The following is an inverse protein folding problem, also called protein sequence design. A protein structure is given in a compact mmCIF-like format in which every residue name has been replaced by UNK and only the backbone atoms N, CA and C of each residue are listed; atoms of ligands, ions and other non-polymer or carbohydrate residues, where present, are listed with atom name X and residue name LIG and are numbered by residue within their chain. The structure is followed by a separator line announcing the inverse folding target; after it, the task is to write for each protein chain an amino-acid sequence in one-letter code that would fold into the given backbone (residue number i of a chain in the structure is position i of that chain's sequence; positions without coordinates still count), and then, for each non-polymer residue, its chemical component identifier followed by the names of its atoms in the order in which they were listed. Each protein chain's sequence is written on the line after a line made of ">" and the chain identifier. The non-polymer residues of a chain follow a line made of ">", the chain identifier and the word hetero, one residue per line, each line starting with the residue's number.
data_IF_434298578732
#
_entry.id   IF_434298578732
#
_cell.length_a   1.000
_cell.length_b   1.000
_cell.length_c   1.000
_cell.angle_alpha   90.00
_cell.angle_beta   90.00
_cell.angle_gamma   90.00
#
_symmetry.space_group_name_H-M   'P 1'
#
loop_
_entity.id
_entity.type
_entity.pdbx_description
1 polymer ?
#
# COMPACT_ATOMS: atom_id res chain seq x y z
N UNK A 1 -15.08 29.41 2.15
CA UNK A 1 -13.56 28.93 2.87
C UNK A 1 -13.43 29.06 4.35
N UNK A 2 -12.71 28.14 4.49
CA UNK A 2 -12.73 27.62 5.83
C UNK A 2 -11.44 28.31 6.91
N UNK A 3 -10.77 29.35 6.19
CA UNK A 3 -9.55 30.05 6.65
C UNK A 3 -8.26 28.77 7.24
N UNK A 4 -8.35 28.02 7.02
CA UNK A 4 -7.08 27.29 7.08
C UNK A 4 -6.43 27.12 5.86
N UNK A 5 -5.58 27.70 5.82
CA UNK A 5 -4.53 28.24 4.24
C UNK A 5 -2.76 27.55 5.30
N UNK A 6 -2.68 26.37 4.35
CA UNK A 6 -0.74 25.85 4.56
C UNK A 6 -0.13 27.08 5.50
N UNK A 7 -0.34 28.05 5.03
CA UNK A 7 0.59 29.23 5.91
C UNK A 7 0.22 29.19 7.14
N UNK A 8 -1.21 28.70 7.90
CA UNK A 8 -1.48 28.71 8.85
C UNK A 8 -1.23 27.10 9.61
N UNK A 9 -0.74 26.26 8.93
CA UNK A 9 -0.48 24.94 9.48
C UNK A 9 0.25 24.75 8.37
N UNK A 10 1.56 24.56 8.61
CA UNK A 10 2.64 24.23 7.70
C UNK A 10 2.87 22.87 7.69
N UNK A 11 2.69 21.88 6.71
CA UNK A 11 3.21 20.59 6.41
C UNK A 11 4.55 20.66 6.83
N UNK A 12 4.48 19.74 7.83
CA UNK A 12 6.16 18.72 8.42
C UNK A 12 6.08 17.54 7.69
N UNK A 13 7.20 16.90 6.94
CA UNK A 13 7.94 15.75 6.72
C UNK A 13 7.16 14.67 6.04
N UNK A 14 5.90 14.35 6.40
CA UNK A 14 5.51 12.81 5.96
C UNK A 14 3.47 13.63 5.51
N UNK A 15 3.49 14.60 6.04
CA UNK A 15 2.24 14.97 5.75
C UNK A 15 1.66 15.49 4.47
N UNK A 16 2.12 15.42 3.69
CA UNK A 16 2.01 16.26 2.22
C UNK A 16 0.61 15.40 1.64
N UNK A 17 0.80 14.08 1.54
CA UNK A 17 -0.19 13.05 1.13
C UNK A 17 -1.56 13.59 1.64
N UNK A 18 -1.81 13.92 3.29
CA UNK A 18 -2.92 13.87 3.96
C UNK A 18 -2.71 15.81 3.57
N UNK A 19 -2.20 16.49 3.55
CA UNK A 19 -2.36 17.91 2.89
C UNK A 19 -2.91 18.01 1.58
N UNK A 20 -2.97 17.49 0.70
CA UNK A 20 -3.23 17.25 -0.72
C UNK A 20 -4.48 16.67 -0.62
N UNK A 21 -5.20 15.75 0.27
CA UNK A 21 -6.64 15.09 1.01
C UNK A 21 -7.32 16.27 1.68
N UNK A 22 -6.58 16.92 2.62
CA UNK A 22 -7.24 18.10 3.53
C UNK A 22 -7.56 19.25 2.55
N UNK A 23 -6.65 19.75 2.16
CA UNK A 23 -6.60 21.11 1.50
C UNK A 23 -7.29 21.44 -0.17
N UNK A 24 -7.61 20.03 -1.10
CA UNK A 24 -7.94 19.86 -1.87
C UNK A 24 -9.14 20.70 -2.10
N UNK A 25 -9.86 21.28 -3.72
CA UNK A 25 -11.14 21.55 -3.17
C UNK A 25 -12.27 20.56 -4.00
N UNK A 26 -11.58 19.29 -4.06
CA UNK A 26 -12.55 18.11 -4.74
C UNK A 26 -13.36 17.37 -3.59
N UNK A 27 -14.35 16.57 -3.75
CA UNK A 27 -15.11 15.87 -3.16
C UNK A 27 -14.75 14.58 -2.79
N UNK A 28 -14.31 13.76 -3.88
CA UNK A 28 -13.48 12.84 -4.02
C UNK A 28 -11.54 12.55 -4.28
N UNK A 29 -11.08 12.32 -3.83
CA UNK A 29 -9.38 12.01 -4.14
C UNK A 29 -8.77 11.21 -4.35
N UNK A 30 -8.09 10.93 -5.64
CA UNK A 30 -7.36 9.45 -5.35
C UNK A 30 -5.59 10.77 -5.15
N UNK A 31 -5.04 9.77 -4.13
CA UNK A 31 -3.80 10.07 -4.13
C UNK A 31 -2.80 8.96 -4.36
N UNK A 32 -1.64 9.43 -5.25
CA UNK A 32 -1.27 8.42 -5.66
C UNK A 32 0.41 9.09 -5.81
N UNK A 33 1.36 8.09 -4.61
CA UNK A 33 2.81 8.43 -5.02
C UNK A 33 3.33 8.44 -5.89
N UNK A 34 4.31 8.86 -6.43
CA UNK A 34 5.32 8.60 -7.63
C UNK A 34 5.56 6.94 -8.45
N UNK A 35 5.77 6.57 -7.81
CA UNK A 35 6.46 4.63 -7.69
C UNK A 35 4.91 3.68 -7.78
N UNK A 36 3.56 4.44 -7.24
CA UNK A 36 2.36 4.19 -7.20
C UNK A 36 1.64 4.03 -9.01
N UNK A 37 2.15 3.24 -10.04
CA UNK A 37 1.87 3.18 -11.20
C UNK A 37 0.49 2.34 -11.61
N UNK A 38 -0.63 2.93 -12.03
CA UNK A 38 -1.77 2.54 -12.64
C UNK A 38 -1.30 1.95 -13.78
N UNK A 39 -1.70 0.59 -13.85
CA UNK A 39 -1.43 -0.69 -14.77
C UNK A 39 -2.72 -0.66 -15.99
N UNK A 40 -4.06 0.10 -15.14
CA UNK A 40 -5.07 0.44 -16.24
C UNK A 40 -6.30 1.32 -15.66
N UNK A 41 -7.17 1.47 -16.46
CA UNK A 41 -8.18 1.99 -16.09
C UNK A 41 -8.79 2.47 -14.20
N UNK A 42 -8.72 3.22 -13.82
CA UNK A 42 -8.97 3.70 -12.11
C UNK A 42 -10.04 4.54 -12.23
N UNK A 43 -10.57 5.34 -13.22
CA UNK A 43 -12.05 6.07 -13.31
C UNK A 43 -13.18 5.53 -12.46
N UNK A 44 -13.03 3.61 -12.58
CA UNK A 44 -13.88 3.07 -11.76
C UNK A 44 -13.86 3.16 -10.16
N UNK A 45 -12.95 3.77 -9.62
CA UNK A 45 -12.82 2.92 -8.33
C UNK A 45 -13.98 4.03 -7.14
N UNK A 46 -14.32 5.27 -7.56
CA UNK A 46 -15.29 5.25 -7.20
C UNK A 46 -16.62 4.78 -6.77
N UNK A 47 -17.03 4.22 -7.86
CA UNK A 47 -18.14 3.63 -8.62
C UNK A 47 -18.30 1.96 -7.74
N UNK A 48 -17.31 1.92 -7.23
CA UNK A 48 -16.67 0.02 -6.57
C UNK A 48 -17.73 -0.09 -5.34
N UNK A 49 -18.39 -1.41 -5.41
CA UNK A 49 -19.03 -1.72 -4.44
C UNK A 49 -18.29 -1.66 -3.36
N UNK A 50 -17.02 -1.83 -2.80
CA UNK A 50 -16.43 -1.20 -1.70
C UNK A 50 -16.34 -0.33 -1.52
N UNK A 51 -16.02 0.55 -2.60
CA UNK A 51 -16.00 2.25 -1.90
C UNK A 51 -17.24 2.55 -1.22
N UNK A 52 -18.65 2.33 -2.45
CA UNK A 52 -19.87 2.40 -1.90
C UNK A 52 -20.27 1.84 -0.21
N UNK A 53 -19.57 0.92 -0.15
CA UNK A 53 -20.39 0.45 1.39
C UNK A 53 -19.29 0.71 2.03
N UNK A 54 -18.19 1.25 2.03
CA UNK A 54 -17.27 1.69 3.14
C UNK A 54 -16.75 3.16 2.84
N UNK A 55 -16.89 3.74 2.08
CA UNK A 55 -16.65 5.19 2.06
C UNK A 55 -15.37 5.53 1.40
N UNK A 56 -14.30 4.55 1.45
CA UNK A 56 -12.94 4.40 0.75
C UNK A 56 -12.43 2.88 0.54
N UNK A 57 -11.53 3.39 -0.12
CA UNK A 57 -10.63 1.77 -0.44
C UNK A 57 -9.19 2.14 -0.21
N UNK A 58 -9.06 1.50 0.79
CA UNK A 58 -7.49 0.92 1.36
C UNK A 58 -6.39 0.21 0.50
N UNK A 59 -5.31 0.03 0.41
CA UNK A 59 -4.44 -1.06 -0.36
C UNK A 59 -3.59 -1.50 0.97
N UNK A 60 -3.41 -2.91 1.09
CA UNK A 60 -2.54 -3.54 2.46
C UNK A 60 -1.07 -3.18 1.77
N UNK A 61 -0.25 -2.49 2.87
CA UNK A 61 1.49 -2.38 2.64
C UNK A 61 1.58 -4.66 2.80
N UNK A 62 2.50 -4.83 2.05
CA UNK A 62 2.87 -6.09 2.12
C UNK A 62 3.51 -6.54 3.91
N UNK A 63 3.76 -5.83 4.65
CA UNK A 63 3.85 -5.68 6.15
C UNK A 63 2.67 -5.58 6.81
N UNK A 64 2.78 -6.50 7.58
CA UNK A 64 1.54 -6.81 8.59
C UNK A 64 1.86 -7.70 10.10
N UNK A 65 0.86 -8.57 10.21
CA UNK A 65 1.21 -9.10 11.40
C UNK A 65 2.15 -10.47 11.38
N UNK A 66 2.85 -10.96 9.99
CA UNK A 66 3.17 -11.52 10.15
C UNK A 66 4.54 -11.38 9.42
N UNK A 67 5.05 -9.94 9.69
CA UNK A 67 6.29 -9.15 8.58
C UNK A 67 7.46 -9.20 10.41
N UNK A 68 7.42 -9.97 10.80
CA UNK A 68 8.55 -9.68 11.87
C UNK A 68 10.05 -9.67 11.45
N UNK A 69 10.69 -8.79 11.90
CA UNK A 69 10.33 -7.43 12.63
C UNK A 69 9.58 -6.42 12.56
N UNK A 70 9.82 -6.94 11.17
CA UNK A 70 8.43 -5.44 10.18
C UNK A 70 7.00 -5.36 10.58
N UNK A 71 5.99 -4.56 10.02
CA UNK A 71 4.73 -4.39 10.18
C UNK A 71 4.97 -3.77 11.95
N UNK A 72 5.34 -2.40 12.33
CA UNK A 72 5.76 -1.94 13.10
C UNK A 72 3.93 -2.12 13.78
N UNK A 73 2.95 -1.28 13.49
CA UNK A 73 1.96 -1.35 13.56
C UNK A 73 0.60 -2.16 13.90
N UNK A 74 0.96 -2.98 12.60
CA UNK A 74 0.20 -4.54 12.82
C UNK A 74 0.42 -5.79 13.57
N UNK A 75 1.97 -5.65 13.88
CA UNK A 75 2.68 -6.71 15.13
C UNK A 75 1.35 -6.65 16.41
N UNK A 76 1.55 -7.55 16.82
CA UNK A 76 0.44 -7.97 18.03
C UNK A 76 0.94 -7.08 19.23
N UNK A 77 2.24 -6.83 19.41
CA UNK A 77 3.13 -6.03 20.58
C UNK A 77 2.90 -4.93 20.19
N UNK A 78 2.37 -4.44 19.34
CA UNK A 78 2.40 -2.90 18.41
C UNK A 78 1.40 -1.98 19.72
N UNK A 79 2.42 -0.75 20.55
CA UNK A 79 1.66 0.22 21.52
C UNK A 79 0.67 0.99 20.64
N UNK A 80 0.82 0.59 19.26
CA UNK A 80 -0.59 1.24 17.88
C UNK A 80 -1.80 0.56 18.91
N UNK A 81 -1.90 -0.74 19.01
CA UNK A 81 -3.49 -0.88 19.65
C UNK A 81 -3.77 -0.76 20.92
N UNK A 82 -3.10 -0.28 21.43
CA UNK A 82 -3.02 1.05 23.03
C UNK A 82 -3.78 2.03 22.27
N UNK A 83 -3.43 2.67 21.61
CA UNK A 83 -3.51 4.19 21.33
C UNK A 83 -4.95 4.09 20.44
N UNK A 84 -5.16 3.06 19.50
CA UNK A 84 -6.55 3.06 19.12
C UNK A 84 -7.62 2.51 19.81
N UNK A 85 -6.94 1.86 21.02
CA UNK A 85 -8.08 0.81 21.84
C UNK A 85 -8.66 -0.13 21.31
N UNK A 86 -7.79 -0.80 20.25
CA UNK A 86 -8.52 -2.15 19.46
C UNK A 86 -7.53 -3.27 20.02
N UNK A 87 -7.98 -4.19 19.95
CA UNK A 87 -7.46 -6.08 20.72
C UNK A 87 -6.19 -6.17 19.37
N UNK A 88 -5.36 -6.98 19.20
CA UNK A 88 -4.66 -7.01 18.01
C UNK A 88 -5.65 -8.12 17.05
N UNK A 89 -5.34 -8.20 15.98
CA UNK A 89 -5.91 -8.75 14.97
C UNK A 89 -4.97 -9.37 14.22
N UNK A 90 -5.03 -10.61 13.66
CA UNK A 90 -4.29 -10.56 12.02
C UNK A 90 -4.41 -9.47 10.99
N UNK A 91 -3.62 -8.66 10.81
CA UNK A 91 -4.00 -7.65 9.21
C UNK A 91 -2.41 -7.23 8.83
N UNK A 92 -2.84 -6.44 7.75
CA UNK A 92 -1.87 -5.65 7.17
C UNK A 92 -1.82 -4.37 7.78
N UNK A 93 -0.57 -3.91 7.32
CA UNK A 93 -0.40 -1.80 7.61
C UNK A 93 -0.74 -1.52 6.28
N UNK A 94 -1.38 -0.40 6.36
CA UNK A 94 -2.28 0.48 4.93
C UNK A 94 -0.83 1.22 4.56
N UNK A 95 -1.10 0.91 3.04
CA UNK A 95 -0.22 1.51 1.64
C UNK A 95 -0.45 3.14 1.62
N UNK A 96 0.39 4.45 1.95
CA UNK A 96 -0.08 5.85 1.60
C UNK A 96 0.19 6.22 0.55
N UNK A 97 0.51 5.20 -0.57
CA UNK A 97 0.94 5.80 -1.91
C UNK A 97 -0.27 5.88 -2.55
N UNK A 98 -1.31 5.08 -2.27
CA UNK A 98 -2.84 5.02 -2.82
C UNK A 98 -3.40 4.94 -1.40
N UNK A 99 -4.34 6.32 -2.12
CA UNK A 99 -5.58 6.13 -1.00
C UNK A 99 -6.89 7.12 -2.34
N UNK A 100 -7.98 6.36 -1.85
CA UNK A 100 -9.18 6.58 -2.63
C UNK A 100 -10.24 6.79 -1.14
N UNK A 101 -10.76 8.18 -1.43
CA UNK A 101 -11.78 8.35 -0.06
C UNK A 101 -12.34 9.80 -0.66
N UNK A 102 -13.23 10.08 -0.13
CA UNK A 102 -14.25 11.42 -0.22
C UNK A 102 -13.53 12.26 0.64
N UNK A 103 -14.05 13.72 0.39
CA UNK A 103 -13.14 14.10 1.24
C UNK A 103 -14.18 14.58 2.65
N UNK A 104 -13.58 13.70 3.92
CA UNK A 104 -14.31 13.65 5.25
C UNK A 104 -13.55 13.99 6.86
N UNK A 105 -13.83 15.38 6.78
CA UNK A 105 -13.31 15.91 7.75
C UNK A 105 -12.80 15.74 9.06
N UNK A 106 -13.74 14.95 9.64
CA UNK A 106 -13.55 14.26 10.98
C UNK A 106 -12.19 13.12 11.25
N UNK A 107 -11.93 12.40 10.09
CA UNK A 107 -11.57 11.54 9.38
C UNK A 107 -9.72 12.43 9.36
N UNK A 108 -10.17 12.74 8.47
CA UNK A 108 -8.78 13.59 7.97
C UNK A 108 -8.32 14.76 9.29
N UNK A 109 -8.90 15.17 10.28
CA UNK A 109 -8.27 16.06 11.25
C UNK A 109 -7.54 14.53 11.85
N UNK A 110 -8.14 13.87 12.60
CA UNK A 110 -7.68 12.58 13.17
C UNK A 110 -6.05 11.94 12.52
N UNK A 111 -6.45 11.87 11.22
CA UNK A 111 -5.25 11.42 10.00
C UNK A 111 -3.56 12.36 10.37
N UNK A 112 -4.40 13.88 10.78
CA UNK A 112 -3.59 14.80 10.43
C UNK A 112 -2.91 15.29 12.22
N UNK A 113 -3.65 14.92 13.00
CA UNK A 113 -3.53 14.71 14.57
C UNK A 113 -2.51 13.44 15.07
N UNK A 114 -2.42 12.18 14.00
CA UNK A 114 -1.37 11.14 14.89
C UNK A 114 -0.39 11.52 13.75
N UNK A 115 -0.95 11.57 12.73
CA UNK A 115 0.83 12.36 12.21
C UNK A 115 1.60 13.27 13.16
N UNK A 116 0.88 13.99 13.93
CA UNK A 116 1.95 14.81 14.68
C UNK A 116 1.81 14.24 16.11
N UNK A 117 1.62 13.66 16.04
CA UNK A 117 1.91 13.09 17.60
C UNK A 117 2.75 11.94 17.94
N UNK A 118 3.56 13.07 18.58
CA UNK A 118 5.10 12.05 18.93
C UNK A 118 5.28 10.85 19.68
N UNK A 119 4.45 10.49 20.14
CA UNK A 119 4.40 9.24 20.97
C UNK A 119 4.32 8.16 19.78
N UNK A 120 3.09 8.83 18.61
CA UNK A 120 3.28 7.75 16.81
C UNK A 120 4.45 7.87 16.56
N UNK A 121 5.10 9.01 16.01
CA UNK A 121 5.94 9.37 15.09
C UNK A 121 7.48 9.60 16.06
N UNK A 122 7.61 9.09 17.30
CA UNK A 122 8.64 9.36 17.53
C UNK A 122 9.72 10.92 18.01
N UNK A 123 10.14 10.89 18.82
CA UNK A 123 10.46 12.15 18.84
C UNK A 123 12.56 11.86 19.07
N UNK A 124 13.72 12.51 18.31
CA UNK A 124 14.58 12.28 18.30
C UNK A 124 15.26 12.88 19.52
N UNK A 125 14.77 13.53 20.44
CA UNK A 125 15.37 13.94 21.76
C UNK A 125 15.83 13.24 22.39
N UNK A 126 16.82 13.47 23.55
CA UNK A 126 17.28 12.18 24.55
C UNK A 126 16.24 11.72 25.27
N UNK A 127 15.17 12.64 25.54
CA UNK A 127 14.06 12.45 26.35
C UNK A 127 12.51 11.65 25.22
N UNK A 128 13.02 11.45 24.17
CA UNK A 128 11.96 11.48 23.01
C UNK A 128 11.54 10.03 23.36
N UNK A 129 10.43 9.32 22.33
CA UNK A 129 9.57 8.35 22.28
C UNK A 129 10.07 7.33 21.17
N UNK A 130 10.50 6.11 21.17
CA UNK A 130 10.86 5.76 19.51
C UNK A 130 9.94 5.76 18.66
N UNK A 131 10.23 5.93 17.59
CA UNK A 131 8.61 5.99 16.91
C UNK A 131 7.90 4.43 16.23
N UNK A 132 6.97 4.72 15.96
CA UNK A 132 6.01 3.49 16.28
C UNK A 132 5.18 3.16 14.61
N UNK A 133 5.33 4.42 14.21
CA UNK A 133 4.60 4.37 12.63
C UNK A 133 5.95 5.18 11.84
N UNK A 134 6.09 4.72 10.74
CA UNK A 134 7.12 4.83 9.14
C UNK A 134 6.46 5.60 9.14
N UNK A 135 6.74 6.95 8.94
CA UNK A 135 5.45 8.09 7.94
C UNK A 135 4.19 8.37 8.30
N UNK A 136 3.30 8.87 7.02
CA UNK A 136 2.47 8.89 6.70
C UNK A 136 1.78 7.08 6.21
N UNK A 137 2.61 6.07 6.23
CA UNK A 137 2.09 4.62 5.96
C UNK A 137 0.89 3.81 6.26
N UNK A 138 0.99 4.21 7.46
CA UNK A 138 -0.51 3.29 8.33
C UNK A 138 -1.43 4.27 9.05
N UNK A 139 -1.03 5.83 9.38
CA UNK A 139 -1.64 6.44 9.85
C UNK A 139 -3.30 6.46 9.27
N UNK A 140 -3.97 6.21 8.17
CA UNK A 140 -5.16 5.90 7.87
C UNK A 140 -5.84 4.58 8.47
N UNK A 141 -5.47 3.61 8.39
CA UNK A 141 -5.62 2.77 9.22
C UNK A 141 -6.05 2.80 10.59
N UNK A 142 -5.23 3.11 11.42
CA UNK A 142 -4.94 3.61 12.64
C UNK A 142 -6.05 4.51 13.28
N UNK A 143 -6.22 5.57 12.10
CA UNK A 143 -7.19 6.40 11.84
C UNK A 143 -8.92 6.24 12.02
N UNK A 144 -9.01 5.38 11.58
CA UNK A 144 -10.32 4.24 11.14
C UNK A 144 -10.54 3.33 12.10
N UNK A 145 -9.72 2.32 12.67
CA UNK A 145 -9.67 1.99 14.02
C UNK A 145 -10.12 2.69 15.19
N UNK A 146 -9.25 4.22 15.16
CA UNK A 146 -9.43 5.09 16.33
C UNK A 146 -10.49 5.42 16.52
N UNK A 147 -11.38 6.07 15.54
CA UNK A 147 -13.01 6.72 15.13
C UNK A 147 -13.95 5.51 14.91
N UNK A 148 -13.50 3.76 15.25
CA UNK A 148 -14.65 2.84 15.21
C UNK A 148 -14.91 3.14 13.73
N UNK A 149 -14.29 3.11 13.11
CA UNK A 149 -15.22 2.65 11.61
C UNK A 149 -14.87 1.46 10.83
N UNK A 150 -15.35 0.95 9.92
CA UNK A 150 -15.28 -0.22 9.38
C UNK A 150 -14.27 0.19 7.89
N UNK A 151 -13.73 -0.04 7.36
CA UNK A 151 -13.01 -0.16 6.28
C UNK A 151 -12.46 -1.00 5.42
N UNK A 152 -12.80 -0.72 4.51
CA UNK A 152 -11.87 -2.02 3.03
C UNK A 152 -10.50 -1.39 2.78
N UNK A 153 -10.10 -2.92 2.91
CA UNK A 153 -8.60 -3.15 2.71
C UNK A 153 -7.83 -4.22 1.58
N UNK A 154 -7.50 -4.38 0.42
CA UNK A 154 -7.20 -4.50 -0.91
C UNK A 154 -5.95 -5.16 -0.45
N UNK A 155 -5.62 -6.68 -0.47
CA UNK A 155 -4.43 -7.52 -0.02
C UNK A 155 -3.19 -7.17 -1.35
N UNK A 156 -1.97 -6.71 -1.13
CA UNK A 156 -1.17 -7.02 -1.87
C UNK A 156 -0.59 -8.82 -2.62
N UNK A 157 0.04 -7.98 -3.99
CA UNK A 157 0.61 -9.32 -4.10
C UNK A 157 2.16 -9.23 -4.51
N UNK A 158 3.29 -9.52 -4.15
CA UNK A 158 4.54 -10.00 -5.34
C UNK A 158 4.53 -9.61 -6.33
N UNK A 159 5.54 -8.69 -6.41
CA UNK A 159 6.11 -8.51 -7.98
C UNK A 159 7.63 -8.85 -8.33
N UNK A 160 8.08 -9.36 -9.50
CA UNK A 160 9.37 -9.62 -9.30
C UNK A 160 9.33 -10.27 -10.92
N UNK A 161 10.84 -11.18 -10.96
CA UNK A 161 11.14 -11.98 -12.36
C UNK A 161 11.21 -12.88 -12.35
N UNK A 162 11.39 -13.77 -12.95
CA UNK A 162 11.66 -15.08 -12.79
C UNK A 162 12.75 -15.69 -13.57
N UNK A 163 13.98 -16.06 -13.46
CA UNK A 163 15.27 -16.16 -13.71
C UNK A 163 15.70 -17.94 -13.52
N UNK A 164 15.64 -18.75 -14.53
CA UNK A 164 15.90 -20.06 -14.36
C UNK A 164 15.30 -21.02 -12.98
N UNK A 165 13.52 -20.85 -13.45
CA UNK A 165 13.18 -21.41 -12.42
C UNK A 165 12.74 -20.85 -11.31
N UNK A 166 13.09 -19.75 -11.14
CA UNK A 166 13.51 -18.88 -9.54
C UNK A 166 12.65 -17.99 -9.60
N UNK A 167 12.01 -17.22 -8.52
CA UNK A 167 11.08 -16.03 -8.57
C UNK A 167 11.91 -15.19 -7.56
N UNK A 168 12.48 -13.90 -7.75
CA UNK A 168 13.19 -13.01 -7.63
C UNK A 168 12.49 -11.78 -7.55
N UNK A 169 11.67 -11.86 -6.33
CA UNK A 169 11.36 -10.68 -5.62
C UNK A 169 12.02 -9.46 -5.69
N UNK A 170 11.08 -8.18 -6.19
CA UNK A 170 11.52 -6.66 -6.65
C UNK A 170 10.68 -5.57 -5.89
N UNK A 171 9.47 -5.84 -5.76
CA UNK A 171 8.43 -5.21 -5.65
C UNK A 171 7.09 -5.73 -4.97
N UNK A 172 6.20 -4.70 -5.17
CA UNK A 172 4.81 -5.90 -5.02
C UNK A 172 3.32 -4.82 -5.58
N UNK A 173 2.71 -5.16 -6.03
CA UNK A 173 1.12 -4.71 -6.46
C UNK A 173 0.10 -4.40 -5.61
N UNK A 174 -0.93 -4.30 -6.12
CA UNK A 174 -2.64 -4.69 -5.92
C UNK A 174 -3.37 -5.09 -7.12
N UNK A 175 -4.22 -5.97 -6.78
CA UNK A 175 -5.16 -6.06 -7.81
C UNK A 175 -6.77 -5.58 -7.50
N UNK A 176 -7.12 -5.44 -8.76
CA UNK A 176 -8.34 -4.29 -8.90
C UNK A 176 -9.69 -4.73 -8.14
N UNK A 177 -10.03 -3.72 -7.74
CA UNK A 177 -11.44 -3.85 -6.25
C UNK A 177 -12.82 -4.40 -7.94
N UNK A 178 -13.21 -3.83 -8.57
CA UNK A 178 -13.96 -4.62 -9.57
C UNK A 178 -13.42 -5.57 -10.52
N UNK A 179 -12.18 -5.45 -10.93
CA UNK A 179 -11.61 -6.60 -11.87
C UNK A 179 -10.35 -7.46 -11.19
N UNK A 180 -10.50 -8.88 -11.42
CA UNK A 180 -9.48 -9.72 -10.86
C UNK A 180 -7.92 -9.55 -11.68
N UNK A 181 -7.81 -9.26 -12.56
CA UNK A 181 -6.39 -8.14 -12.76
C UNK A 181 -5.96 -6.91 -11.85
N UNK A 182 -4.77 -7.07 -12.55
CA UNK A 182 -3.41 -6.30 -11.60
C UNK A 182 -3.99 -4.70 -11.63
N UNK A 183 -3.89 -4.06 -10.95
CA UNK A 183 -4.66 -2.28 -11.44
C UNK A 183 -3.44 -1.02 -10.74
N UNK A 184 -2.80 -1.76 -9.94
CA UNK A 184 -1.33 -1.00 -9.59
C UNK A 184 -0.22 -1.51 -9.19
N UNK A 185 0.69 -1.22 -9.35
CA UNK A 185 2.40 -1.70 -9.34
C UNK A 185 2.93 -0.42 -8.64
N UNK A 186 3.71 -1.18 -7.44
CA UNK A 186 5.13 -0.47 -6.93
C UNK A 186 6.40 -0.15 -8.02
N UNK A 187 6.75 0.90 -8.58
CA UNK A 187 8.18 0.73 -9.09
C UNK A 187 9.00 0.46 -8.28
N UNK A 188 9.68 -1.00 -8.71
CA UNK A 188 11.06 -0.93 -7.86
C UNK A 188 12.04 -0.22 -7.54
N UNK A 189 11.90 0.40 -6.33
CA UNK A 189 13.31 1.20 -5.60
C UNK A 189 14.49 1.46 -6.44
N UNK A 190 15.05 0.03 -6.41
CA UNK A 190 16.58 -0.49 -7.66
C UNK A 190 16.40 -0.02 -9.00
N UNK A 191 15.18 0.71 -9.14
CA UNK A 191 15.21 0.83 -10.93
C UNK A 191 15.85 2.69 -11.22
N UNK A 192 16.66 2.93 -10.70
CA UNK A 192 17.67 3.81 -10.66
C UNK A 192 18.64 3.00 -11.75
N UNK A 193 19.01 1.62 -12.36
CA UNK A 193 20.23 1.02 -12.63
C UNK A 193 20.23 1.42 -13.93
N UNK A 194 21.26 1.95 -14.67
CA UNK A 194 20.66 1.92 -16.08
C UNK A 194 20.58 1.00 -17.04
N UNK A 195 20.50 -0.33 -16.75
CA UNK A 195 20.55 -1.88 -17.29
C UNK A 195 19.25 -1.99 -17.63
N UNK A 196 17.67 -1.05 -17.89
CA UNK A 196 16.53 -1.45 -17.69
C UNK A 196 15.96 -1.69 -19.36
N UNK A 197 17.05 -1.61 -20.39
CA UNK A 197 16.19 -1.95 -22.08
C UNK A 197 15.82 -3.46 -22.20
N UNK A 198 16.34 -4.55 -21.38
CA UNK A 198 16.12 -5.77 -21.32
C UNK A 198 14.68 -6.48 -20.26
N UNK A 199 14.31 -5.96 -19.54
CA UNK A 199 13.21 -6.53 -18.63
C UNK A 199 12.23 -7.11 -18.81
N UNK A 200 12.58 -8.52 -19.11
CA UNK A 200 11.09 -9.42 -18.97
C UNK A 200 10.04 -9.23 -17.92
N UNK A 201 9.55 -8.65 -17.27
CA UNK A 201 9.02 -8.51 -15.75
C UNK A 201 7.80 -9.82 -16.01
N UNK A 202 8.27 -10.50 -14.88
CA UNK A 202 7.47 -12.04 -14.46
C UNK A 202 6.27 -11.42 -12.82
N UNK A 203 4.72 -11.42 -13.38
CA UNK A 203 4.14 -10.91 -12.01
C UNK A 203 3.44 -12.50 -11.52
N UNK A 204 3.91 -12.58 -10.14
CA UNK A 204 3.78 -13.79 -9.50
C UNK A 204 2.74 -13.67 -8.34
N UNK A 205 1.80 -13.99 -8.26
CA UNK A 205 0.66 -13.84 -6.99
C UNK A 205 0.74 -15.09 -6.39
N UNK A 206 2.24 -15.36 -5.20
CA UNK A 206 2.46 -15.90 -4.24
C UNK A 206 1.22 -16.24 -2.80
N UNK A 207 0.39 -16.32 -3.39
CA UNK A 207 -0.80 -16.90 -1.93
C UNK A 207 -0.30 -17.97 -1.53
N UNK A 208 1.02 -17.68 -0.82
CA UNK A 208 1.21 -18.83 -0.13
C UNK A 208 1.87 -18.69 1.46
N UNK A 209 0.75 -19.24 2.22
CA UNK A 209 0.72 -18.69 3.37
C UNK A 209 1.97 -18.81 4.53
N UNK A 210 2.65 -17.99 4.76
CA UNK A 210 3.86 -17.86 6.02
C UNK A 210 5.02 -17.11 5.26
N UNK A 211 5.65 -16.87 4.56
CA UNK A 211 7.06 -16.24 4.26
C UNK A 211 7.02 -14.97 4.69
N UNK A 212 8.02 -14.25 5.38
CA UNK A 212 8.29 -13.07 5.94
C UNK A 212 9.18 -12.00 5.12
N UNK A 213 9.08 -10.73 4.57
CA UNK A 213 10.46 -9.46 4.69
C UNK A 213 10.99 -9.49 3.55
N UNK A 214 11.01 -8.18 3.22
CA UNK A 214 12.12 -7.80 1.87
C UNK A 214 12.97 -7.92 1.87
N UNK A 215 13.58 -9.20 2.17
CA UNK A 215 15.23 -9.76 2.18
C UNK A 215 15.17 -9.88 0.34
N UNK A 216 16.02 -9.18 0.15
CA UNK A 216 16.20 -8.61 -1.59
C UNK A 216 17.18 -9.15 -2.19
N UNK A 217 17.44 -10.30 -1.94
CA UNK A 217 19.09 -10.67 -2.39
C UNK A 217 18.52 -12.60 -2.91
N UNK A 218 17.43 -13.52 -2.26
CA UNK A 218 17.45 -14.52 -2.45
C UNK A 218 15.85 -15.00 -3.44
N UNK A 219 16.59 -15.38 -4.70
CA UNK A 219 15.52 -15.46 -5.77
C UNK A 219 14.89 -17.41 -5.25
N UNK A 220 13.97 -17.37 -4.90
CA UNK A 220 13.16 -18.61 -3.82
C UNK A 220 12.63 -19.60 -5.51
N UNK A 221 13.05 -20.92 -5.55
CA UNK A 221 12.91 -22.13 -6.29
C UNK A 221 11.14 -22.23 -6.69
N UNK A 222 10.83 -21.84 -7.86
CA UNK A 222 9.24 -22.05 -7.63
C UNK A 222 8.60 -22.92 -8.57
N UNK A 223 8.08 -24.18 -8.02
CA UNK A 223 7.30 -24.83 -9.02
C UNK A 223 5.98 -24.20 -9.38
N UNK A 224 6.44 -23.94 -10.91
CA UNK A 224 5.40 -23.42 -11.91
C UNK A 224 4.63 -24.32 -11.82
N UNK A 225 3.08 -24.81 -11.56
CA UNK A 225 2.63 -25.81 -12.35
C UNK A 225 1.55 -25.17 -13.42
N UNK A 226 2.36 -25.75 -14.62
CA UNK A 226 1.56 -25.36 -15.92
C UNK A 226 -0.17 -24.95 -15.66
N UNK A 227 -0.38 -24.01 -15.14
CA UNK A 227 -1.69 -23.45 -15.38
C UNK A 227 -2.49 -23.70 -16.12
N UNK A 228 -2.94 -24.34 -16.93
CA UNK A 228 -3.81 -24.76 -18.51
C UNK A 228 -4.69 -23.96 -18.25
N UNK A 229 -5.33 -23.37 -17.50
CA UNK A 229 -6.47 -22.06 -17.74
C UNK A 229 -6.56 -20.64 -17.99
N UNK A 230 -5.08 -20.05 -18.32
CA UNK A 230 -4.57 -18.98 -18.51
C UNK A 230 -3.85 -18.85 -19.61
N UNK A 231 -4.28 -18.34 -20.88
CA UNK A 231 -3.57 -18.13 -21.75
C UNK A 231 -2.53 -17.53 -21.83
N UNK A 232 -1.10 -18.39 -22.19
CA UNK A 232 0.07 -17.25 -21.60
C UNK A 232 0.35 -16.78 -23.00
N UNK A 233 0.42 -15.32 -23.30
CA UNK A 233 1.89 -14.83 -23.64
C UNK A 233 3.07 -14.21 -22.84
N UNK A 234 4.44 -14.46 -23.26
CA UNK A 234 5.20 -13.45 -23.07
C UNK A 234 5.20 -12.34 -22.92
N UNK A 235 5.61 -10.93 -22.98
CA UNK A 235 5.53 -9.58 -23.21
C UNK A 235 5.95 -8.57 -22.66
N UNK A 236 6.97 -7.60 -23.26
CA UNK A 236 7.54 -6.57 -23.13
C UNK A 236 6.24 -5.48 -22.75
N UNK A 237 6.93 -4.61 -21.80
CA UNK A 237 6.14 -3.41 -21.51
C UNK A 237 6.14 -2.26 -22.30
N UNK A 238 5.80 -2.31 -23.16
CA UNK A 238 5.95 -1.07 -24.34
C UNK A 238 4.65 -0.53 -23.94
N UNK A 239 4.32 1.23 -24.28
CA UNK A 239 3.51 1.36 -24.11
C UNK A 239 2.32 1.53 -24.75
N UNK A 240 1.04 1.05 -24.63
CA UNK A 240 0.38 0.53 -25.63
C UNK A 240 0.21 -0.91 -25.90
N UNK A 241 0.46 -1.58 -25.30
CA UNK A 241 0.12 -3.11 -25.64
C UNK A 241 0.01 -3.75 -24.21
N UNK A 242 -0.85 -4.55 -23.89
CA UNK A 242 -1.39 -5.88 -23.03
C UNK A 242 -0.48 -6.78 -22.22
N UNK A 243 -0.40 -6.02 -21.01
CA UNK A 243 0.58 -7.08 -20.26
C UNK A 243 0.00 -7.74 -19.82
N UNK A 244 0.68 -9.60 -19.56
CA UNK A 244 -0.20 -10.71 -19.35
C UNK A 244 0.21 -11.25 -18.26
N UNK A 245 -0.51 -11.65 -17.67
CA UNK A 245 -0.72 -12.23 -16.26
C UNK A 245 -0.62 -13.36 -15.88
N UNK A 246 0.16 -13.85 -14.70
CA UNK A 246 -0.17 -15.21 -14.49
C UNK A 246 -0.56 -15.57 -12.88
N UNK A 247 -1.79 -15.67 -12.53
CA UNK A 247 -2.41 -16.37 -11.12
C UNK A 247 -1.50 -17.28 -10.77
N UNK A 248 -0.97 -17.15 -9.71
CA UNK A 248 -0.36 -18.75 -8.99
C UNK A 248 -1.40 -19.13 -7.97
N UNK A 249 -1.64 -20.43 -7.96
CA UNK A 249 -2.60 -21.17 -6.71
C UNK A 249 -1.53 -21.92 -6.28
N UNK A 250 -1.11 -21.39 -5.11
CA UNK A 250 -0.28 -22.65 -4.10
C UNK A 250 -1.61 -22.77 -3.23
#
# INVERSE_FOLDING_TARGET
>A
DLGFKPSLLPAKIYEWCIYVAFFSGFEEVIVLDLDAVPMGDISHLFDSPMYHETGQLFYADYWGTASYPNGETASSNSPAWDLVRVGPYFTHEQESSILVLPKIWRELNVVLHLTRYKQLMGDPSPRGYPRVVWGDKDVWRLSWLYLRKTFFMAMPFKLGFVNSGSFCYMSFGHIGVKTNRVLFIHQPKALESPYVQNLTHGIVDLRCPGYSSYNSQNCKRCLVSELTDYSYKMGTFTPGLDSFWTKHEC
#
